data_IF_243400739507
#
_entry.id   IF_243400739507
#
_cell.length_a   1.000
_cell.length_b   1.000
_cell.length_c   1.000
_cell.angle_alpha   90.00
_cell.angle_beta   90.00
_cell.angle_gamma   90.00
#
_symmetry.space_group_name_H-M   'P 1'
#
loop_
_entity.id
_entity.type
_entity.pdbx_description
1 polymer ?
#
# COMPACT_ATOMS: atom_id res chain seq x y z
N UNK A 1 10.00 -45.88 -8.60
CA UNK A 1 8.58 -45.94 -7.95
C UNK A 1 9.88 -46.66 -6.35
N UNK A 2 9.14 -45.68 -5.56
CA UNK A 2 8.34 -44.16 -4.88
C UNK A 2 9.41 -43.86 -3.87
N UNK A 3 9.21 -42.68 -3.75
CA UNK A 3 9.92 -41.55 -2.32
C UNK A 3 8.78 -41.54 -2.19
N UNK A 4 8.35 -41.87 -0.35
CA UNK A 4 7.14 -42.00 0.66
C UNK A 4 6.82 -40.23 0.50
N UNK A 5 5.52 -40.25 0.29
CA UNK A 5 4.59 -38.41 0.75
C UNK A 5 5.22 -38.51 1.92
N UNK A 6 6.06 -37.12 2.16
CA UNK A 6 5.42 -36.88 3.76
C UNK A 6 4.45 -35.29 3.78
N UNK A 7 3.43 -35.77 3.98
CA UNK A 7 2.23 -35.24 4.29
C UNK A 7 2.51 -34.42 5.54
N UNK A 8 2.84 -33.34 6.06
CA UNK A 8 2.70 -32.84 7.09
C UNK A 8 1.62 -31.87 7.20
N UNK A 9 0.78 -32.69 8.46
CA UNK A 9 -0.19 -32.56 9.23
C UNK A 9 -0.64 -30.77 9.20
N UNK A 10 -1.56 -30.52 9.24
CA UNK A 10 -2.02 -28.77 9.43
C UNK A 10 -2.01 -28.47 11.14
N UNK A 11 -1.08 -28.18 11.04
CA UNK A 11 -0.62 -27.65 12.70
C UNK A 11 -2.17 -26.94 13.09
N UNK A 12 -2.58 -26.94 14.06
CA UNK A 12 -3.40 -26.20 14.48
C UNK A 12 -3.54 -24.84 14.98
N UNK A 13 -4.66 -23.95 14.77
CA UNK A 13 -5.01 -22.60 14.56
C UNK A 13 -4.08 -22.06 16.23
N UNK A 14 -3.35 -21.92 16.14
CA UNK A 14 -3.01 -20.52 17.36
C UNK A 14 -4.14 -19.37 17.88
N UNK A 15 -4.64 -19.46 19.11
CA UNK A 15 -5.37 -18.51 19.31
C UNK A 15 -4.93 -17.03 18.93
N UNK A 16 -5.33 -16.05 18.60
CA UNK A 16 -5.01 -14.88 18.21
C UNK A 16 -4.43 -14.22 18.94
N UNK A 17 -2.85 -13.93 18.82
CA UNK A 17 -2.38 -12.81 19.87
C UNK A 17 -3.05 -11.65 19.47
N UNK A 18 -3.35 -10.79 20.78
CA UNK A 18 -3.92 -9.35 20.97
C UNK A 18 -2.87 -8.72 19.93
N UNK A 19 -3.46 -7.75 19.21
CA UNK A 19 -2.36 -6.51 18.38
C UNK A 19 -2.32 -5.59 19.50
N UNK A 20 -0.84 -5.60 20.25
CA UNK A 20 -0.54 -4.52 20.87
C UNK A 20 -0.04 -3.36 20.00
N UNK A 21 -0.19 -1.88 20.12
CA UNK A 21 0.48 -0.67 19.46
C UNK A 21 2.27 -1.25 19.48
N UNK A 22 2.96 -0.98 18.54
CA UNK A 22 4.32 -1.39 18.18
C UNK A 22 5.52 0.12 18.60
N UNK A 23 6.02 -0.14 19.77
CA UNK A 23 7.12 1.00 19.86
C UNK A 23 7.98 1.64 18.80
N UNK A 24 8.19 1.03 17.48
CA UNK A 24 8.60 1.19 16.04
C UNK A 24 7.68 0.98 15.25
N UNK A 25 7.85 1.26 13.65
CA UNK A 25 7.43 1.23 12.34
C UNK A 25 7.51 -0.02 12.13
N UNK A 26 6.43 -0.93 12.06
CA UNK A 26 6.50 -2.35 11.88
C UNK A 26 6.99 -2.54 10.29
N UNK A 27 8.35 -3.86 10.18
CA UNK A 27 8.47 -4.50 9.02
C UNK A 27 7.62 -5.03 8.22
N UNK A 28 7.47 -5.08 7.18
CA UNK A 28 7.10 -5.71 5.93
C UNK A 28 6.74 -7.03 6.58
N UNK A 29 7.93 -7.57 7.25
CA UNK A 29 7.87 -8.58 7.51
C UNK A 29 7.68 -9.35 8.59
N UNK A 30 7.14 -8.17 9.58
CA UNK A 30 6.31 -8.10 11.33
C UNK A 30 5.23 -7.75 10.93
N UNK A 31 4.76 -7.22 9.74
CA UNK A 31 3.08 -7.37 9.45
C UNK A 31 2.61 -8.45 8.89
N UNK A 32 3.23 -9.53 8.02
CA UNK A 32 2.85 -10.79 7.35
C UNK A 32 2.58 -11.22 8.52
N UNK A 33 3.47 -11.48 9.39
CA UNK A 33 3.81 -12.31 10.48
C UNK A 33 2.74 -12.38 11.82
N UNK A 34 2.08 -10.36 11.78
CA UNK A 34 0.83 -10.22 12.79
C UNK A 34 -0.32 -11.04 12.11
N UNK A 35 -0.65 -10.77 10.67
CA UNK A 35 -0.97 -10.99 9.88
C UNK A 35 -0.98 -12.60 9.80
N UNK A 36 -0.32 -13.15 10.07
CA UNK A 36 -0.54 -14.41 10.13
C UNK A 36 -1.13 -15.58 11.19
N UNK A 37 -0.86 -14.81 12.56
CA UNK A 37 -1.25 -14.95 13.67
C UNK A 37 -2.11 -14.99 14.40
N UNK A 38 -2.99 -13.75 13.14
CA UNK A 38 -4.81 -13.77 13.60
C UNK A 38 -5.31 -14.23 12.60
N UNK A 39 -5.09 -14.62 11.00
CA UNK A 39 -6.04 -15.49 10.84
C UNK A 39 -5.72 -16.72 10.38
N UNK A 40 -4.31 -17.08 10.98
CA UNK A 40 -4.26 -18.64 11.68
C UNK A 40 -4.06 -18.57 9.52
N UNK A 41 -3.44 -18.31 8.79
CA UNK A 41 -3.08 -18.30 6.83
C UNK A 41 -1.66 -18.54 7.22
N UNK A 42 -0.81 -19.37 6.61
CA UNK A 42 0.51 -19.46 5.90
C UNK A 42 0.92 -18.35 5.44
N UNK A 43 2.51 -17.63 5.87
CA UNK A 43 2.61 -16.52 5.25
C UNK A 43 2.78 -16.29 4.02
N UNK A 44 2.88 -17.56 3.22
CA UNK A 44 2.58 -18.17 1.30
C UNK A 44 1.49 -17.53 0.82
N UNK A 45 0.20 -17.39 1.31
CA UNK A 45 -1.01 -16.88 1.00
C UNK A 45 -1.18 -15.53 1.64
N UNK A 46 -1.07 -15.24 2.36
CA UNK A 46 -1.00 -13.87 2.49
C UNK A 46 -0.02 -13.05 1.80
N UNK A 47 1.48 -13.25 1.43
CA UNK A 47 1.82 -13.08 0.59
C UNK A 47 1.46 -12.73 -0.94
N UNK A 48 0.60 -13.85 -1.31
CA UNK A 48 -0.20 -13.85 -2.40
C UNK A 48 -1.37 -13.23 -2.31
N UNK A 49 -1.83 -12.78 -1.22
CA UNK A 49 -3.20 -11.93 -1.31
C UNK A 49 -2.92 -10.57 -1.55
N UNK A 50 -1.50 -10.36 -0.86
CA UNK A 50 -0.93 -8.90 -1.14
C UNK A 50 -0.66 -8.56 -2.61
N UNK A 51 0.16 -9.57 -3.11
CA UNK A 51 0.01 -9.39 -4.78
C UNK A 51 -1.09 -9.41 -5.37
N UNK A 52 -2.13 -10.46 -5.17
CA UNK A 52 -3.31 -9.94 -6.19
C UNK A 52 -3.78 -8.63 -5.75
N UNK A 53 -4.05 -7.94 -4.55
CA UNK A 53 -4.04 -6.66 -4.55
C UNK A 53 -3.76 -5.42 -5.18
N UNK A 54 -2.09 -5.81 -5.19
CA UNK A 54 -1.43 -4.81 -6.32
C UNK A 54 -1.24 -4.76 -7.27
N UNK A 55 -2.08 -6.25 -7.87
CA UNK A 55 -2.59 -6.33 -9.30
C UNK A 55 -3.84 -5.77 -9.49
N UNK A 56 -4.87 -5.63 -8.65
CA UNK A 56 -6.15 -5.28 -8.57
C UNK A 56 -5.44 -3.75 -8.73
N UNK A 57 -4.95 -3.14 -8.33
CA UNK A 57 -4.43 -1.54 -7.87
C UNK A 57 -3.34 -1.03 -9.20
N UNK A 58 -2.74 -1.89 -9.52
CA UNK A 58 -2.20 -1.67 -11.13
C UNK A 58 -3.56 -1.51 -11.78
N UNK A 59 -4.17 -2.61 -12.25
CA UNK A 59 -5.39 -2.46 -13.24
C UNK A 59 -6.46 -1.30 -12.97
N UNK A 60 -6.74 -0.56 -11.55
CA UNK A 60 -7.76 -0.19 -11.51
C UNK A 60 -7.34 1.59 -11.45
N UNK A 61 -5.76 1.55 -11.50
CA UNK A 61 -5.37 2.66 -11.51
C UNK A 61 -4.81 3.30 -12.79
N UNK A 62 -4.30 2.19 -13.78
CA UNK A 62 -4.26 2.03 -15.01
C UNK A 62 -5.14 3.46 -15.83
N UNK A 63 -4.54 3.80 -16.84
CA UNK A 63 -5.60 4.49 -18.34
C UNK A 63 -6.21 4.04 -18.55
N UNK A 64 -7.35 2.36 -18.38
CA UNK A 64 -8.15 2.21 -18.97
C UNK A 64 -9.01 1.87 -17.50
N UNK A 65 -8.78 2.08 -16.27
CA UNK A 65 -9.46 1.63 -15.10
C UNK A 65 -10.44 3.23 -14.36
N UNK A 66 -10.67 3.22 -13.15
CA UNK A 66 -11.85 3.84 -12.54
C UNK A 66 -10.99 5.42 -12.31
N UNK A 67 -9.48 5.14 -12.06
CA UNK A 67 -8.43 5.81 -11.59
C UNK A 67 -8.71 6.27 -9.63
N UNK A 68 -10.11 5.52 -9.66
CA UNK A 68 -10.15 5.47 -8.05
C UNK A 68 -9.99 3.83 -7.48
N UNK A 69 -9.49 3.75 -6.59
CA UNK A 69 -9.85 2.21 -5.84
C UNK A 69 -10.02 2.42 -4.44
N UNK A 70 -10.59 2.05 -3.32
CA UNK A 70 -11.55 1.77 -2.53
C UNK A 70 -10.61 0.82 -2.11
N UNK A 71 -9.45 0.75 -1.07
CA UNK A 71 -9.62 -0.54 -0.22
C UNK A 71 -10.03 -0.61 1.16
N UNK A 72 -11.37 -1.63 0.46
CA UNK A 72 -11.64 -2.32 2.14
C UNK A 72 -12.14 -2.01 3.11
N UNK A 73 -13.06 -0.17 2.64
CA UNK A 73 -13.56 0.68 3.44
C UNK A 73 -12.42 1.41 4.15
N UNK A 74 -11.03 0.91 4.07
CA UNK A 74 -10.56 1.70 5.00
C UNK A 74 -9.37 3.05 4.49
N UNK A 75 -8.93 2.69 2.96
CA UNK A 75 -8.49 4.00 2.34
C UNK A 75 -8.90 4.15 0.69
N UNK A 76 -8.85 5.51 -0.03
CA UNK A 76 -9.35 5.33 -1.30
C UNK A 76 -8.03 5.85 -1.67
N UNK A 77 -7.45 5.24 -2.52
CA UNK A 77 -6.30 5.23 -3.76
C UNK A 77 -6.71 5.93 -4.96
N UNK A 78 -6.60 7.24 -5.40
CA UNK A 78 -6.83 7.92 -6.47
C UNK A 78 -5.58 8.25 -7.05
N UNK A 79 -6.11 8.77 -8.97
CA UNK A 79 -4.74 9.12 -9.60
C UNK A 79 -5.40 10.39 -9.64
N UNK A 80 -4.46 11.69 -9.26
CA UNK A 80 -4.81 12.97 -9.41
C UNK A 80 -3.64 12.99 -10.94
N UNK A 81 -4.34 13.42 -12.04
CA UNK A 81 -3.61 14.52 -12.78
C UNK A 81 -3.13 15.66 -13.18
N UNK A 82 -2.04 16.03 -12.80
CA UNK A 82 -1.08 17.04 -12.47
C UNK A 82 -1.11 17.73 -13.90
N UNK A 83 -1.44 18.95 -13.78
CA UNK A 83 -1.14 19.55 -15.11
C UNK A 83 0.05 20.37 -15.59
N UNK A 84 0.39 20.49 -16.83
CA UNK A 84 1.77 20.89 -17.19
C UNK A 84 1.76 22.11 -16.54
N UNK A 85 3.42 22.27 -15.53
CA UNK A 85 3.39 23.75 -15.30
C UNK A 85 4.25 23.96 -15.85
N UNK A 86 4.53 25.51 -16.66
CA UNK A 86 5.36 26.17 -17.47
C UNK A 86 6.69 26.82 -16.53
N UNK A 87 7.71 26.45 -17.49
CA UNK A 87 8.61 27.40 -16.95
C UNK A 87 8.29 29.08 -16.03
N UNK A 88 8.88 29.32 -14.64
CA UNK A 88 8.83 30.32 -14.01
C UNK A 88 9.95 30.89 -13.33
N UNK A 89 10.11 32.39 -12.98
CA UNK A 89 11.32 32.62 -12.25
C UNK A 89 10.47 32.63 -10.99
N UNK A 90 11.43 32.24 -9.75
CA UNK A 90 10.62 32.46 -8.27
C UNK A 90 12.03 32.32 -7.61
N UNK A 91 11.59 32.76 -6.33
CA UNK A 91 12.77 33.05 -5.14
C UNK A 91 12.80 31.91 -5.08
N UNK A 92 13.92 31.27 -4.51
CA UNK A 92 13.95 29.93 -3.93
C UNK A 92 13.74 30.06 -2.25
N UNK A 93 12.75 29.66 -1.83
CA UNK A 93 13.04 29.91 -0.24
C UNK A 93 14.29 29.66 0.51
N UNK A 94 15.60 28.54 0.39
CA UNK A 94 16.43 28.67 0.80
C UNK A 94 17.95 29.60 0.55
N UNK A 95 17.67 29.72 -0.62
CA UNK A 95 18.74 30.90 -0.59
C UNK A 95 18.20 32.26 -1.09
N UNK A 96 16.83 32.39 -1.25
CA UNK A 96 16.63 33.86 -1.56
C UNK A 96 17.02 34.41 -3.13
N UNK A 97 17.47 33.92 -3.53
CA UNK A 97 17.93 34.36 -4.78
C UNK A 97 17.09 33.88 -5.92
N UNK A 98 16.95 34.71 -7.12
CA UNK A 98 15.76 34.19 -7.76
C UNK A 98 16.46 32.80 -9.37
N UNK A 99 15.47 31.32 -8.97
CA UNK A 99 15.53 30.52 -9.69
C UNK A 99 15.00 30.53 -10.85
N UNK A 100 14.67 29.98 -12.11
CA UNK A 100 14.26 29.87 -12.86
C UNK A 100 13.44 28.41 -12.67
N UNK A 101 12.68 28.26 -12.57
CA UNK A 101 12.33 26.73 -12.07
C UNK A 101 11.97 26.07 -13.45
N UNK A 102 12.59 25.02 -13.56
CA UNK A 102 12.36 24.05 -14.90
C UNK A 102 10.83 23.91 -15.03
N UNK A 103 10.07 23.90 -16.69
CA UNK A 103 8.90 23.30 -16.41
C UNK A 103 8.56 22.18 -16.03
N UNK A 104 7.61 21.30 -15.52
CA UNK A 104 7.17 20.23 -14.95
C UNK A 104 6.24 19.64 -15.70
N UNK A 105 6.30 18.49 -16.76
CA UNK A 105 5.36 17.71 -17.98
C UNK A 105 3.93 17.06 -16.91
N UNK A 106 2.73 17.00 -18.17
CA UNK A 106 1.40 16.58 -17.21
C UNK A 106 2.28 14.94 -16.14
N UNK A 107 1.86 14.90 -15.10
CA UNK A 107 2.13 13.76 -14.48
C UNK A 107 0.90 13.39 -13.64
N UNK A 108 0.63 12.08 -13.81
CA UNK A 108 -0.54 11.53 -12.60
C UNK A 108 0.42 11.43 -11.28
N UNK A 109 -0.01 11.79 -10.45
CA UNK A 109 -0.08 11.33 -9.01
C UNK A 109 -0.98 10.63 -8.28
N UNK A 110 -0.69 9.85 -7.56
CA UNK A 110 -1.21 8.73 -6.78
C UNK A 110 -1.28 9.55 -5.14
N UNK A 111 -3.08 9.51 -4.99
CA UNK A 111 -3.12 9.96 -3.44
C UNK A 111 -3.81 9.28 -2.78
N UNK A 112 -3.48 9.11 -1.64
CA UNK A 112 -4.18 7.85 -0.81
C UNK A 112 -4.81 9.27 0.39
N UNK A 113 -6.53 8.79 0.47
CA UNK A 113 -7.08 8.92 1.28
C UNK A 113 -7.44 8.76 2.27
N UNK A 114 -7.67 8.67 3.85
CA UNK A 114 -8.07 7.90 4.79
C UNK A 114 -9.82 8.20 4.72
N UNK A 115 -10.58 7.00 4.62
CA UNK A 115 -12.13 6.91 4.86
C UNK A 115 -12.30 7.06 6.16
N UNK A 116 -13.48 7.25 6.13
CA UNK A 116 -14.16 6.93 7.80
C UNK A 116 -13.67 5.77 8.79
N UNK A 117 -13.55 4.69 8.17
CA UNK A 117 -13.33 3.67 8.88
C UNK A 117 -11.84 3.71 9.92
N UNK A 118 -10.77 4.73 8.97
CA UNK A 118 -9.64 4.79 9.45
C UNK A 118 -9.75 6.15 10.25
N UNK A 119 -10.35 7.05 10.22
CA UNK A 119 -10.55 8.62 10.80
C UNK A 119 -11.31 8.56 12.13
N UNK A 120 -12.16 7.22 12.69
CA UNK A 120 -12.60 6.96 13.47
C UNK A 120 -12.23 6.54 14.68
N UNK A 121 -10.58 5.50 14.01
CA UNK A 121 -9.43 4.99 15.03
C UNK A 121 -8.99 5.69 15.73
N UNK A 122 -8.79 6.91 15.38
CA UNK A 122 -8.27 7.87 16.19
C UNK A 122 -8.84 9.25 16.80
#
# INVERSE_FOLDING_TARGET
>A
MAKTSNSKAAKAASKPKKISPAGKPRSKGEFFSTVADQTALPRKQIAQVFDAMGKIIAADLSKGGPGILNVAGLMKVMVKRMPATKAREGINPFTKEKQIFKAKPARNVIKIRPLKALKSMV
#
